data_IF_406711371588
#
_entry.id   IF_406711371588
#
_cell.length_a   1.000
_cell.length_b   1.000
_cell.length_c   1.000
_cell.angle_alpha   90.00
_cell.angle_beta   90.00
_cell.angle_gamma   90.00
#
_symmetry.space_group_name_H-M   'P 1'
#
loop_
_entity.id
_entity.type
_entity.pdbx_description
1 polymer ?
#
# COMPACT_ATOMS: atom_id res chain seq x y z
N UNK A 1 8.04 -48.80 -13.05
CA UNK A 1 7.84 -47.94 -14.18
C UNK A 1 6.57 -47.20 -13.98
N UNK A 2 6.66 -46.13 -13.47
CA UNK A 2 5.06 -45.43 -13.33
C UNK A 2 4.94 -44.70 -14.45
N UNK A 3 3.91 -44.71 -15.53
CA UNK A 3 2.94 -44.10 -16.01
C UNK A 3 2.56 -42.45 -16.17
N UNK A 4 3.09 -41.25 -16.60
CA UNK A 4 2.82 -40.01 -16.07
C UNK A 4 1.87 -39.39 -16.68
N UNK A 5 0.98 -40.39 -18.19
CA UNK A 5 0.19 -39.61 -19.13
C UNK A 5 -1.00 -39.06 -18.79
N UNK A 6 -1.04 -38.57 -16.85
CA UNK A 6 -2.86 -38.10 -17.04
C UNK A 6 -2.51 -36.89 -15.53
N UNK A 7 -1.36 -35.98 -15.65
CA UNK A 7 -1.73 -34.94 -14.94
C UNK A 7 -1.77 -33.77 -15.26
N UNK A 8 -3.75 -33.56 -15.38
CA UNK A 8 -4.77 -32.32 -15.57
C UNK A 8 -3.54 -31.57 -14.75
N UNK A 9 -3.51 -30.59 -15.44
CA UNK A 9 -2.87 -29.10 -14.81
C UNK A 9 -3.73 -28.00 -14.09
N UNK A 10 -5.14 -28.24 -14.30
CA UNK A 10 -6.09 -27.32 -14.02
C UNK A 10 -6.69 -27.37 -12.67
N UNK A 11 -6.04 -27.59 -12.20
CA UNK A 11 -6.61 -27.72 -10.29
C UNK A 11 -6.02 -27.73 -9.55
N UNK A 12 -4.92 -26.72 -9.26
CA UNK A 12 -4.66 -25.74 -8.30
C UNK A 12 -5.29 -25.04 -8.17
N UNK A 13 -6.61 -24.41 -7.85
CA UNK A 13 -7.47 -23.65 -7.11
C UNK A 13 -6.21 -23.32 -5.52
N UNK A 14 -5.89 -22.06 -6.10
CA UNK A 14 -5.52 -21.12 -4.53
C UNK A 14 -6.13 -21.14 -3.86
N UNK A 15 -7.66 -21.23 -4.05
CA UNK A 15 -8.79 -20.16 -3.35
C UNK A 15 -8.25 -20.85 -2.01
N UNK A 16 -8.65 -22.10 -1.67
CA UNK A 16 -8.85 -23.19 -0.76
C UNK A 16 -8.06 -22.41 0.49
N UNK A 17 -7.31 -21.56 0.61
CA UNK A 17 -6.24 -22.02 1.69
C UNK A 17 -6.60 -20.48 2.38
N UNK A 18 -6.47 -19.24 2.00
CA UNK A 18 -7.14 -17.83 2.73
C UNK A 18 -7.88 -18.18 3.68
N UNK A 19 -8.95 -19.02 3.54
CA UNK A 19 -10.08 -19.17 4.77
C UNK A 19 -9.92 -19.52 5.97
N UNK A 20 -9.21 -19.24 6.20
CA UNK A 20 -8.57 -19.10 8.21
C UNK A 20 -7.81 -18.10 8.78
N UNK A 21 -8.23 -16.83 7.96
CA UNK A 21 -8.09 -15.51 9.26
C UNK A 21 -9.29 -14.61 8.78
N UNK A 22 -10.35 -14.95 9.73
CA UNK A 22 -11.31 -14.11 9.80
C UNK A 22 -11.43 -12.68 9.87
N UNK A 23 -11.10 -11.92 8.72
CA UNK A 23 -11.84 -10.36 8.49
C UNK A 23 -11.66 -10.51 7.17
N UNK A 24 -12.65 -10.67 6.12
CA UNK A 24 -12.65 -10.55 5.17
C UNK A 24 -13.61 -9.25 5.24
N UNK A 25 -12.94 -8.01 4.84
CA UNK A 25 -13.59 -6.90 4.28
C UNK A 25 -14.32 -6.75 2.78
N UNK A 26 -15.35 -6.44 2.68
CA UNK A 26 -15.83 -6.58 1.48
C UNK A 26 -15.30 -6.60 -0.26
N UNK A 27 -14.64 -5.34 0.59
CA UNK A 27 -13.71 -4.60 -0.34
C UNK A 27 -12.82 -5.56 -1.25
N UNK A 28 -11.97 -6.44 -0.40
CA UNK A 28 -10.91 -7.49 -1.13
C UNK A 28 -11.15 -7.80 -2.11
N UNK A 29 -12.72 -8.32 -1.69
CA UNK A 29 -13.02 -8.93 -2.97
C UNK A 29 -13.39 -8.22 -4.35
N UNK A 30 -13.38 -7.00 -4.24
CA UNK A 30 -13.93 -6.32 -5.56
C UNK A 30 -12.52 -6.19 -5.99
N UNK A 31 -11.51 -6.24 -5.57
CA UNK A 31 -10.40 -5.76 -5.78
C UNK A 31 -9.43 -6.52 -7.18
N UNK A 32 -9.91 -8.21 -6.95
CA UNK A 32 -9.58 -9.00 -7.60
C UNK A 32 -10.55 -9.46 -9.00
N UNK A 33 -11.70 -8.81 -9.30
CA UNK A 33 -12.47 -9.07 -10.76
C UNK A 33 -12.44 -7.57 -11.70
N UNK A 34 -11.07 -7.14 -11.99
CA UNK A 34 -10.78 -5.99 -12.71
C UNK A 34 -10.65 -6.60 -14.20
N UNK A 35 -11.45 -6.27 -15.39
CA UNK A 35 -11.66 -6.95 -16.43
C UNK A 35 -10.40 -6.07 -17.21
N UNK A 36 -9.98 -6.05 -17.89
CA UNK A 36 -8.93 -5.22 -18.51
C UNK A 36 -9.53 -4.08 -19.92
N UNK A 37 -9.28 -3.17 -19.84
CA UNK A 37 -10.07 -2.39 -21.06
C UNK A 37 -9.40 -1.73 -22.14
N UNK A 38 -7.91 -2.21 -21.79
CA UNK A 38 -7.00 -1.67 -23.23
C UNK A 38 -6.09 -2.51 -22.85
N UNK A 39 -4.78 -2.32 -24.35
CA UNK A 39 -3.89 -3.05 -24.00
C UNK A 39 -3.01 -3.08 -22.90
N UNK A 40 -2.68 -1.42 -22.41
CA UNK A 40 -2.05 -1.43 -21.70
C UNK A 40 -2.34 -1.25 -20.03
N UNK A 41 -3.67 -1.53 -19.79
CA UNK A 41 -4.25 -2.03 -19.14
C UNK A 41 -4.08 -4.00 -18.60
N UNK A 42 -4.36 -4.62 -20.05
CA UNK A 42 -3.84 -5.52 -19.81
C UNK A 42 -2.39 -5.82 -19.32
N UNK A 43 -1.35 -5.39 -19.76
CA UNK A 43 -0.12 -4.82 -19.69
C UNK A 43 0.06 -4.98 -17.73
N UNK A 44 -0.22 -3.82 -17.39
CA UNK A 44 -0.09 -3.66 -16.13
C UNK A 44 -1.12 -4.67 -15.45
N UNK A 45 -1.82 -5.16 -15.46
CA UNK A 45 -2.45 -6.11 -14.69
C UNK A 45 -1.53 -7.53 -15.13
N UNK A 46 -0.89 -8.10 -15.62
CA UNK A 46 -0.06 -8.92 -15.74
C UNK A 46 1.38 -8.56 -15.57
N UNK A 47 2.11 -7.66 -15.29
CA UNK A 47 3.19 -7.09 -14.80
C UNK A 47 2.83 -7.62 -12.82
N UNK A 48 1.30 -6.86 -12.65
CA UNK A 48 1.25 -7.34 -11.13
C UNK A 48 0.86 -8.63 -10.95
N UNK A 49 0.13 -9.06 -11.39
CA UNK A 49 0.48 -10.63 -11.29
C UNK A 49 1.35 -12.06 -11.56
N UNK A 50 2.60 -11.02 -11.91
CA UNK A 50 4.10 -11.64 -11.81
C UNK A 50 4.54 -11.60 -10.67
N UNK A 51 3.99 -10.79 -10.23
CA UNK A 51 4.86 -10.30 -8.67
C UNK A 51 4.43 -11.62 -8.51
N UNK A 52 5.75 -11.37 -7.33
CA UNK A 52 5.94 -13.04 -6.45
C UNK A 52 5.51 -12.62 -5.11
N UNK A 53 5.98 -11.84 -4.63
CA UNK A 53 5.68 -11.23 -3.13
C UNK A 53 4.23 -10.93 -2.90
N UNK A 54 3.60 -12.09 -2.11
CA UNK A 54 1.91 -11.65 -2.32
C UNK A 54 1.90 -10.33 -1.36
N UNK A 55 2.56 -10.29 -0.64
CA UNK A 55 2.09 -8.31 0.03
C UNK A 55 2.35 -7.31 -1.41
N UNK A 56 3.31 -7.75 -1.58
CA UNK A 56 3.45 -6.42 -2.90
C UNK A 56 2.53 -6.40 -4.32
N UNK A 57 2.41 -7.73 -4.37
CA UNK A 57 0.87 -7.93 -5.24
C UNK A 57 -0.46 -7.47 -4.96
N UNK A 58 -0.76 -7.57 -3.57
CA UNK A 58 -1.59 -7.42 -3.33
C UNK A 58 -1.65 -5.70 -2.96
N UNK A 59 -1.11 -5.29 -2.10
CA UNK A 59 -1.28 -3.29 -2.47
C UNK A 59 -0.63 -2.85 -3.96
N UNK A 60 -0.51 -3.56 -4.46
CA UNK A 60 -0.49 -2.89 -6.03
C UNK A 60 -1.64 -3.51 -6.85
N UNK A 61 -2.53 -4.68 -6.72
CA UNK A 61 -3.81 -4.34 -6.97
C UNK A 61 -4.72 -3.73 -6.21
N UNK A 62 -5.29 -3.20 -5.15
CA UNK A 62 -5.38 -2.30 -4.23
C UNK A 62 -4.93 -0.71 -4.88
N UNK A 63 -4.22 -0.49 -5.19
CA UNK A 63 -3.50 0.47 -5.60
C UNK A 63 -4.45 0.86 -7.39
N UNK A 64 -3.77 -0.19 -7.87
CA UNK A 64 -4.23 -0.53 -9.51
C UNK A 64 -6.03 0.02 -9.61
N UNK A 65 -6.73 -0.86 -8.71
CA UNK A 65 -8.55 -0.63 -8.48
C UNK A 65 -8.72 0.95 -8.16
N UNK A 66 -7.93 1.20 -7.08
CA UNK A 66 -8.04 2.82 -6.46
C UNK A 66 -8.18 3.76 -8.10
N UNK A 67 -7.28 3.64 -8.54
CA UNK A 67 -7.01 4.23 -9.65
C UNK A 67 -7.68 4.51 -10.81
N UNK A 68 -8.36 3.23 -10.49
CA UNK A 68 -9.43 3.32 -11.93
C UNK A 68 -10.47 3.39 -11.05
N UNK A 69 -10.93 3.21 -10.32
CA UNK A 69 -12.40 4.20 -9.64
C UNK A 69 -11.63 5.79 -10.26
N UNK A 70 -11.09 6.15 -9.82
CA UNK A 70 -10.40 7.74 -10.22
C UNK A 70 -10.53 7.92 -11.58
N UNK A 71 -10.81 6.97 -12.46
CA UNK A 71 -10.83 7.47 -13.41
C UNK A 71 -9.99 7.76 -14.75
N UNK A 72 -8.75 6.83 -13.72
CA UNK A 72 -7.53 6.62 -14.49
C UNK A 72 -7.30 5.72 -15.83
N UNK A 73 -6.91 6.00 -16.55
CA UNK A 73 -7.05 5.25 -17.95
C UNK A 73 -5.36 4.86 -18.46
N UNK A 74 -5.20 3.59 -18.52
CA UNK A 74 -3.96 2.96 -18.48
C UNK A 74 -3.63 2.69 -20.59
N UNK A 75 -4.59 3.05 -20.94
CA UNK A 75 -4.27 3.16 -22.20
C UNK A 75 -3.39 2.86 -23.24
N UNK A 76 -2.36 4.07 -22.91
CA UNK A 76 -1.01 4.44 -23.40
C UNK A 76 0.04 3.34 -22.39
N UNK A 77 -0.27 2.91 -21.21
CA UNK A 77 1.20 2.61 -19.92
C UNK A 77 1.70 1.36 -20.51
N UNK A 78 3.14 1.97 -20.33
CA UNK A 78 4.01 0.81 -20.66
C UNK A 78 4.68 0.23 -20.16
N UNK A 79 4.68 0.55 -18.88
CA UNK A 79 5.02 -0.13 -17.24
C UNK A 79 4.32 0.61 -16.23
N UNK A 80 3.91 -0.69 -15.14
CA UNK A 80 3.29 -0.44 -14.10
C UNK A 80 4.28 0.28 -12.82
N UNK A 81 5.69 0.14 -12.79
CA UNK A 81 6.87 1.14 -12.23
C UNK A 81 6.44 2.64 -12.42
N UNK A 82 6.16 2.79 -13.57
CA UNK A 82 6.31 3.81 -14.32
C UNK A 82 5.51 4.67 -14.08
N UNK A 83 4.04 3.87 -13.84
CA UNK A 83 2.86 4.61 -13.55
C UNK A 83 2.83 4.95 -11.94
N UNK A 84 3.28 4.08 -11.44
CA UNK A 84 3.40 4.36 -10.34
C UNK A 84 4.45 5.41 -9.42
N UNK A 85 5.87 5.77 -10.27
CA UNK A 85 6.62 6.72 -10.08
C UNK A 85 5.87 8.18 -10.20
N UNK A 86 4.52 8.22 -11.23
CA UNK A 86 4.06 9.17 -11.53
C UNK A 86 2.99 9.72 -10.54
N UNK A 87 2.58 9.32 -9.42
CA UNK A 87 1.97 10.03 -8.20
C UNK A 87 2.51 9.82 -7.21
N UNK A 88 2.50 10.98 -6.79
CA UNK A 88 3.18 11.76 -5.17
C UNK A 88 1.60 11.12 -4.10
N UNK A 89 2.21 10.57 -3.16
CA UNK A 89 1.41 9.97 -2.00
C UNK A 89 2.46 9.64 -0.86
N UNK A 90 1.77 9.37 0.08
CA UNK A 90 2.28 8.96 1.72
C UNK A 90 1.83 7.37 1.99
N UNK A 91 2.40 6.44 2.14
CA UNK A 91 3.97 5.95 1.93
C UNK A 91 3.77 6.08 0.11
N UNK A 92 5.61 6.69 -0.49
CA UNK A 92 5.53 6.41 -1.89
C UNK A 92 4.68 5.56 -2.69
N UNK A 93 4.06 5.11 -3.80
CA UNK A 93 3.55 3.74 -4.54
C UNK A 93 4.76 3.24 -4.33
N UNK A 94 5.18 3.16 -4.96
CA UNK A 94 6.83 2.53 -4.83
C UNK A 94 7.52 2.10 -3.41
N UNK A 95 6.97 2.48 -2.67
CA UNK A 95 7.50 2.06 -1.29
C UNK A 95 7.13 0.23 -1.38
N UNK A 96 7.97 -0.55 -0.30
CA UNK A 96 8.17 -1.84 -0.13
C UNK A 96 6.30 -2.28 0.32
N UNK A 97 5.87 -3.08 -0.38
CA UNK A 97 4.44 -3.33 0.39
C UNK A 97 4.06 -3.64 1.07
N UNK A 98 5.12 -4.14 2.08
CA UNK A 98 4.64 -4.68 3.40
C UNK A 98 4.89 -3.33 4.55
N UNK A 99 5.22 -1.97 3.98
CA UNK A 99 5.19 -0.71 4.44
C UNK A 99 3.47 -0.20 4.31
N UNK A 100 3.48 0.12 2.41
CA UNK A 100 2.09 0.90 1.99
C UNK A 100 1.35 -0.39 2.65
N UNK A 101 0.98 -1.59 3.24
CA UNK A 101 -0.14 -2.45 3.76
C UNK A 101 0.05 -1.65 5.20
N UNK A 102 0.83 -1.24 5.53
CA UNK A 102 1.21 -1.05 7.22
C UNK A 102 0.59 0.18 7.54
N UNK A 103 0.98 1.00 6.56
CA UNK A 103 0.16 2.48 6.57
C UNK A 103 -1.18 2.02 5.99
N UNK A 104 -1.81 1.37 5.06
CA UNK A 104 -3.04 1.12 4.63
C UNK A 104 -3.91 0.98 5.69
N UNK A 105 -3.49 -0.34 6.60
CA UNK A 105 -4.28 -0.74 7.79
C UNK A 105 -4.54 -0.08 9.12
N UNK A 106 -3.35 1.03 9.30
CA UNK A 106 -3.29 2.52 10.24
C UNK A 106 -4.32 3.11 9.55
N UNK A 107 -4.18 3.46 8.39
CA UNK A 107 -5.36 4.50 7.98
C UNK A 107 -6.62 4.36 8.52
N UNK A 108 -6.99 2.65 8.67
CA UNK A 108 -8.41 2.23 8.37
C UNK A 108 -9.14 2.61 10.08
N UNK A 109 -8.09 3.26 10.49
CA UNK A 109 -8.65 3.31 11.82
C UNK A 109 -8.94 5.03 12.22
N UNK A 110 -8.62 5.78 11.72
CA UNK A 110 -8.91 7.10 11.01
C UNK A 110 -10.30 7.37 10.67
N UNK A 111 -10.65 8.18 11.12
CA UNK A 111 -12.28 8.54 10.48
C UNK A 111 -12.30 9.09 8.91
N UNK A 112 -13.28 8.22 7.87
CA UNK A 112 -13.01 8.23 6.47
C UNK A 112 -12.92 9.39 5.69
N UNK A 113 -13.92 10.73 6.44
CA UNK A 113 -13.57 11.72 6.28
C UNK A 113 -12.46 12.97 6.03
N UNK A 114 -11.47 12.16 6.91
CA UNK A 114 -10.24 12.75 7.34
C UNK A 114 -8.84 12.12 6.62
N UNK A 115 -9.14 10.92 6.23
CA UNK A 115 -8.31 10.23 5.31
C UNK A 115 -7.01 10.91 4.41
N UNK A 116 -7.92 10.90 3.82
CA UNK A 116 -6.99 12.13 2.32
C UNK A 116 -6.12 13.28 2.86
N UNK A 117 -7.18 14.06 3.83
CA UNK A 117 -6.41 14.93 4.18
C UNK A 117 -5.28 14.67 4.64
N UNK A 118 -4.67 14.13 5.85
CA UNK A 118 -3.81 13.31 6.48
C UNK A 118 -3.53 12.81 5.48
N UNK A 119 -3.57 11.59 4.90
CA UNK A 119 -2.49 11.03 4.04
C UNK A 119 -1.71 12.41 2.54
N UNK A 120 -2.57 13.18 2.77
CA UNK A 120 -1.52 14.78 1.71
C UNK A 120 -0.80 15.14 2.58
N UNK A 121 -1.45 15.50 3.69
CA UNK A 121 -0.13 16.06 4.75
C UNK A 121 0.97 15.13 4.90
N UNK A 122 0.95 13.88 5.29
CA UNK A 122 1.80 13.31 5.28
C UNK A 122 2.99 13.15 4.13
N UNK A 123 2.24 12.88 2.66
CA UNK A 123 3.24 13.39 1.82
C UNK A 123 4.03 14.51 1.41
N UNK A 124 3.40 15.60 1.93
CA UNK A 124 4.34 16.65 1.94
C UNK A 124 5.59 16.75 3.10
N UNK A 125 5.04 16.15 4.48
CA UNK A 125 5.93 15.57 5.53
C UNK A 125 7.15 14.86 4.80
N UNK A 126 6.80 13.23 4.17
CA UNK A 126 7.92 12.44 3.58
C UNK A 126 8.57 13.07 2.94
N UNK A 127 8.09 13.94 1.73
CA UNK A 127 9.09 14.72 0.68
C UNK A 127 10.09 15.77 1.16
N UNK A 128 9.38 16.03 2.32
CA UNK A 128 10.83 17.27 2.93
C UNK A 128 11.69 16.65 3.81
N UNK A 129 10.97 15.40 4.86
CA UNK A 129 11.91 14.65 5.65
C UNK A 129 12.73 13.66 4.46
N UNK A 130 12.72 13.29 3.66
CA UNK A 130 13.47 12.89 2.51
C UNK A 130 14.66 13.24 1.43
N UNK A 131 14.04 14.64 1.29
CA UNK A 131 15.15 15.68 0.70
C UNK A 131 16.01 15.77 1.60
N UNK A 132 15.92 16.12 2.93
CA UNK A 132 16.70 16.11 3.94
C UNK A 132 17.96 15.19 4.53
N UNK A 133 16.87 13.79 4.35
CA UNK A 133 17.76 12.62 4.63
C UNK A 133 18.16 11.78 3.39
N UNK A 134 18.73 12.25 2.56
CA UNK A 134 19.05 11.62 1.10
C UNK A 134 20.00 9.81 1.11
N UNK A 135 20.50 10.19 1.97
CA UNK A 135 21.50 8.85 2.30
C UNK A 135 20.55 7.96 2.89
N UNK A 136 19.56 7.93 3.77
CA UNK A 136 18.67 7.05 4.50
C UNK A 136 18.11 5.79 2.90
N UNK A 137 18.28 4.63 3.29
CA UNK A 137 17.48 3.66 2.48
C UNK A 137 15.53 3.92 2.80
N UNK A 138 14.85 4.54 1.36
CA UNK A 138 13.42 4.73 1.54
C UNK A 138 12.89 3.41 1.68
N UNK A 139 13.62 2.39 1.61
CA UNK A 139 12.54 0.78 1.56
C UNK A 139 12.97 0.55 2.72
N UNK A 140 13.47 0.68 4.33
CA UNK A 140 13.74 0.24 5.23
C UNK A 140 12.76 0.71 6.22
N UNK A 141 12.73 -0.56 6.67
CA UNK A 141 11.57 0.01 7.96
C UNK A 141 12.27 1.23 9.01
N UNK A 142 13.75 0.99 9.18
CA UNK A 142 14.39 2.19 10.27
C UNK A 142 14.32 3.48 9.50
N UNK A 143 14.22 3.94 8.38
CA UNK A 143 13.60 5.18 7.41
C UNK A 143 12.34 5.41 7.97
N UNK A 144 11.37 4.47 7.93
CA UNK A 144 10.05 4.77 8.26
C UNK A 144 10.02 5.26 9.67
N UNK A 145 10.66 4.44 10.44
CA UNK A 145 10.54 4.78 12.20
C UNK A 145 10.95 5.70 12.39
N UNK A 146 11.82 6.53 11.68
CA UNK A 146 12.72 7.82 11.78
C UNK A 146 11.94 9.04 11.57
N UNK A 147 11.13 8.71 10.12
CA UNK A 147 10.24 10.02 9.52
C UNK A 147 9.20 9.67 10.86
N UNK A 148 8.16 8.76 11.13
CA UNK A 148 7.62 8.64 12.03
C UNK A 148 7.65 9.40 13.44
N UNK A 149 9.05 9.38 13.68
CA UNK A 149 9.50 10.02 15.07
C UNK A 149 9.67 11.53 14.33
N UNK A 150 10.16 11.50 13.33
CA UNK A 150 10.39 13.13 12.87
C UNK A 150 8.72 13.65 12.82
N UNK A 151 7.85 12.89 12.04
CA UNK A 151 6.55 13.98 11.87
C UNK A 151 5.58 13.79 13.25
N UNK A 152 6.33 13.07 14.35
CA UNK A 152 5.41 13.14 15.62
C UNK A 152 5.45 14.13 16.79
N UNK A 153 7.06 14.86 16.17
CA UNK A 153 7.77 15.82 16.82
C UNK A 153 6.70 16.90 16.15
N UNK A 154 6.56 17.19 14.67
CA UNK A 154 6.34 18.26 14.16
C UNK A 154 4.43 18.24 14.69
N UNK A 155 3.98 17.19 14.92
CA UNK A 155 2.56 17.21 14.99
C UNK A 155 2.02 17.67 16.74
N UNK A 156 3.14 17.27 17.57
CA UNK A 156 3.30 17.96 18.78
C UNK A 156 3.38 19.39 18.47
N UNK A 157 4.58 19.81 18.18
CA UNK A 157 4.96 21.31 17.67
C UNK A 157 3.77 21.67 17.37
N UNK A 158 3.12 21.46 16.28
CA UNK A 158 1.69 21.81 15.74
C UNK A 158 0.43 21.88 16.09
N UNK A 159 0.32 21.59 17.46
CA UNK A 159 -1.26 21.07 18.40
C UNK A 159 -2.07 22.24 18.14
N UNK A 160 -1.40 23.14 18.31
CA UNK A 160 -2.39 24.45 18.47
C UNK A 160 -2.96 24.89 17.52
N UNK A 161 -2.10 24.70 16.18
CA UNK A 161 -2.42 25.01 14.68
C UNK A 161 -3.17 23.77 13.78
N UNK A 162 -3.11 22.64 14.29
CA UNK A 162 -3.85 21.60 13.71
C UNK A 162 -5.41 21.01 13.91
N UNK A 163 -5.85 21.97 15.44
CA UNK A 163 -6.74 21.56 16.32
C UNK A 163 -6.47 20.46 16.85
N UNK A 164 -7.43 20.01 17.29
CA UNK A 164 -7.65 18.75 18.34
C UNK A 164 -7.71 17.61 17.43
N UNK A 165 -8.85 17.26 16.92
CA UNK A 165 -8.64 15.94 16.34
C UNK A 165 -8.01 15.53 15.20
N UNK A 166 -7.65 16.46 14.24
CA UNK A 166 -6.31 16.58 13.58
C UNK A 166 -5.21 16.06 14.26
N UNK A 167 -5.03 16.68 15.11
CA UNK A 167 -3.84 16.20 15.95
C UNK A 167 -4.11 14.84 16.43
N UNK A 168 -4.90 14.53 17.28
CA UNK A 168 -5.16 13.37 17.50
C UNK A 168 -5.49 12.02 16.65
N UNK A 169 -6.46 12.07 15.59
CA UNK A 169 -6.25 11.32 14.25
C UNK A 169 -4.82 11.14 13.99
N UNK A 170 -3.82 11.86 13.70
CA UNK A 170 -2.51 11.96 12.81
C UNK A 170 -1.57 11.16 14.04
N UNK A 171 -1.41 11.60 15.37
CA UNK A 171 -1.03 11.04 16.26
C UNK A 171 -1.28 9.64 16.31
N UNK A 172 -2.52 9.15 16.56
CA UNK A 172 -2.77 7.42 16.52
C UNK A 172 -2.74 6.65 14.86
N UNK A 173 -2.74 7.40 13.96
CA UNK A 173 -2.06 7.03 12.60
C UNK A 173 -0.70 6.55 12.78
N UNK A 174 0.20 7.18 13.18
CA UNK A 174 1.47 6.91 13.26
C UNK A 174 1.91 5.87 14.38
N UNK A 175 0.99 5.96 15.28
CA UNK A 175 1.28 4.67 16.17
C UNK A 175 1.13 3.76 15.86
N UNK A 176 0.04 3.43 15.29
CA UNK A 176 -0.83 1.98 14.78
C UNK A 176 0.12 1.79 13.50
N UNK A 177 0.95 2.85 12.93
CA UNK A 177 1.43 2.85 11.65
C UNK A 177 2.96 2.10 12.38
N UNK A 178 3.49 3.01 13.15
CA UNK A 178 4.59 1.98 13.57
C UNK A 178 4.24 0.82 14.44
N UNK A 179 3.54 0.74 15.23
CA UNK A 179 3.38 -0.84 15.66
C UNK A 179 3.30 -1.90 14.30
N UNK A 180 2.76 -1.39 13.30
CA UNK A 180 2.17 -2.34 11.73
C UNK A 180 4.02 -2.72 11.35
N UNK A 181 4.29 -1.55 11.52
CA UNK A 181 5.89 -1.72 10.85
C UNK A 181 6.31 -3.14 11.66
N UNK A 182 6.29 -2.65 12.85
CA UNK A 182 6.89 -3.96 13.45
C UNK A 182 6.78 -5.34 13.65
N UNK A 183 5.44 -5.64 13.17
CA UNK A 183 4.85 -6.96 12.89
C UNK A 183 5.09 -7.22 11.75
N UNK A 184 5.71 -6.75 11.00
CA UNK A 184 5.99 -7.14 9.60
C UNK A 184 7.21 -7.60 9.75
N UNK A 185 8.02 -7.47 10.38
CA UNK A 185 9.77 -8.05 11.00
C UNK A 185 9.87 -9.08 11.92
N UNK A 186 8.42 -9.40 12.54
CA UNK A 186 8.34 -10.89 13.25
C UNK A 186 7.64 -12.03 12.63
N UNK A 187 7.49 -11.69 11.56
CA UNK A 187 6.67 -12.98 10.14
C UNK A 187 7.56 -13.79 9.50
N UNK A 188 9.13 -12.91 9.33
CA UNK A 188 9.86 -13.48 8.34
C UNK A 188 10.79 -14.56 8.98
#
# INVERSE_FOLDING_TARGET
MINLNNININKYNFNDKISKRNNSNSQDAEVYNFKPRSTGDKHILDEINNETDPIEKQEDLIFYSDLRKAGIDFKNSSSWELEKSRISGFPPTTAPGYVRQAFREALLNVPENERAHIALSLSFEYDMYSSKNKTGNPNSISFYNDFIKYTSQCNDFNRGLLGEDVYTYTKKLLNDFSLNLQKSTTSK
#
